data_IF_445703447074
#
_entry.id   IF_445703447074
#
_cell.length_a   1.000
_cell.length_b   1.000
_cell.length_c   1.000
_cell.angle_alpha   90.00
_cell.angle_beta   90.00
_cell.angle_gamma   90.00
#
_symmetry.space_group_name_H-M   'P 1'
#
loop_
_entity.id
_entity.type
_entity.pdbx_description
1 polymer ?
#
# COMPACT_ATOMS: atom_id res chain seq x y z
N UNK A 1 25.82 -52.39 -17.22
CA UNK A 1 25.46 -51.35 -17.32
C UNK A 1 23.83 -51.47 -17.26
N UNK A 2 23.90 -50.48 -15.92
CA UNK A 2 22.61 -50.85 -14.92
C UNK A 2 22.74 -49.25 -14.21
N UNK A 3 22.11 -48.10 -14.91
CA UNK A 3 22.25 -46.96 -14.69
C UNK A 3 21.41 -46.33 -15.07
N UNK A 4 19.51 -46.43 -15.10
CA UNK A 4 18.96 -45.62 -15.74
C UNK A 4 17.83 -45.70 -14.58
N UNK A 5 17.59 -46.68 -13.30
CA UNK A 5 15.99 -47.08 -12.57
C UNK A 5 16.07 -45.80 -11.28
N UNK A 6 16.58 -45.17 -11.32
CA UNK A 6 17.22 -43.72 -9.79
C UNK A 6 16.86 -42.79 -10.06
N UNK A 7 16.67 -42.25 -11.23
CA UNK A 7 16.22 -40.60 -11.72
C UNK A 7 14.85 -40.19 -11.59
N UNK A 8 13.63 -41.28 -11.87
CA UNK A 8 12.80 -40.85 -11.88
C UNK A 8 11.70 -40.37 -10.28
N UNK A 9 12.51 -41.05 -9.17
CA UNK A 9 12.05 -39.97 -8.02
C UNK A 9 12.29 -39.19 -7.91
N UNK A 10 13.67 -38.83 -7.78
CA UNK A 10 14.39 -37.38 -7.92
C UNK A 10 13.73 -36.03 -8.59
N UNK A 11 13.20 -36.58 -9.82
CA UNK A 11 12.41 -35.36 -10.73
C UNK A 11 11.13 -35.06 -10.24
N UNK A 12 10.23 -36.05 -9.38
CA UNK A 12 8.99 -35.65 -9.16
C UNK A 12 9.29 -35.09 -7.90
N UNK A 13 10.31 -35.58 -7.17
CA UNK A 13 10.31 -34.49 -5.25
C UNK A 13 10.78 -33.52 -5.57
N UNK A 14 11.60 -33.34 -6.90
CA UNK A 14 12.25 -31.72 -7.01
C UNK A 14 10.73 -31.22 -7.85
N UNK A 15 9.92 -31.84 -8.75
CA UNK A 15 9.05 -30.86 -9.28
C UNK A 15 7.88 -30.41 -8.37
N UNK A 16 7.37 -31.82 -7.03
CA UNK A 16 6.81 -31.63 -5.91
C UNK A 16 7.12 -30.12 -5.14
N UNK A 17 8.44 -29.74 -5.09
CA UNK A 17 9.19 -29.33 -4.29
C UNK A 17 8.83 -27.45 -5.15
N UNK A 18 9.21 -28.11 -6.33
CA UNK A 18 8.78 -26.17 -7.27
C UNK A 18 7.26 -26.21 -7.10
N UNK A 19 6.38 -26.92 -7.06
CA UNK A 19 4.82 -26.81 -7.00
C UNK A 19 4.49 -25.67 -5.75
N UNK A 20 5.19 -26.91 -4.69
CA UNK A 20 5.23 -26.40 -3.11
C UNK A 20 5.28 -24.73 -2.88
N UNK A 21 6.75 -24.43 -3.43
CA UNK A 21 7.53 -23.23 -3.28
C UNK A 21 6.56 -22.27 -4.17
N UNK A 22 6.03 -22.57 -5.17
CA UNK A 22 5.06 -21.50 -6.40
C UNK A 22 4.31 -21.21 -5.64
N UNK A 23 3.18 -22.41 -4.69
CA UNK A 23 2.12 -22.02 -3.92
C UNK A 23 2.64 -21.27 -2.61
N UNK A 24 3.53 -21.44 -2.04
CA UNK A 24 4.16 -20.93 -0.93
C UNK A 24 4.20 -19.44 -1.26
N UNK A 25 4.76 -18.70 -2.46
CA UNK A 25 5.34 -17.92 -3.15
C UNK A 25 4.31 -17.02 -3.57
N UNK A 26 3.03 -17.04 -3.94
CA UNK A 26 1.44 -16.75 -4.61
C UNK A 26 0.97 -16.36 -3.14
N UNK A 27 1.09 -15.19 -2.75
CA UNK A 27 -0.67 -14.54 -1.82
C UNK A 27 -1.15 -14.08 -2.78
N UNK A 28 -2.34 -15.15 -2.66
CA UNK A 28 -3.63 -15.18 -3.80
C UNK A 28 -4.62 -13.94 -3.34
N UNK A 29 -4.12 -12.90 -2.13
CA UNK A 29 -5.16 -12.19 -1.25
C UNK A 29 -5.01 -10.77 -1.70
N UNK A 30 -2.96 -11.07 -2.18
CA UNK A 30 -2.67 -9.27 -2.71
C UNK A 30 -2.74 -9.36 -3.96
N UNK A 31 -3.02 -7.78 -4.32
CA UNK A 31 -3.37 -7.19 -5.43
C UNK A 31 -2.37 -6.53 -5.85
N UNK A 32 -1.40 -5.67 -6.86
CA UNK A 32 -0.64 -4.99 -6.98
C UNK A 32 -0.97 -4.55 -8.28
N UNK A 33 -1.20 -2.88 -8.14
CA UNK A 33 -1.37 -2.10 -9.19
C UNK A 33 -0.96 -0.93 -9.39
N UNK A 34 -0.34 -0.42 -10.79
CA UNK A 34 0.23 0.65 -11.00
C UNK A 34 -0.43 1.13 -12.00
N UNK A 35 -0.67 2.94 -12.29
CA UNK A 35 -1.38 4.27 -12.73
C UNK A 35 -0.10 5.26 -12.92
N UNK A 36 -0.10 5.31 -14.24
CA UNK A 36 0.77 6.33 -14.95
C UNK A 36 0.41 7.92 -13.89
N UNK A 37 -0.71 7.95 -14.05
CA UNK A 37 -1.53 8.97 -14.00
C UNK A 37 -3.17 8.96 -12.56
N UNK A 38 -3.25 10.38 -12.10
CA UNK A 38 -4.37 10.34 -10.95
C UNK A 38 -5.84 9.87 -12.57
N UNK A 39 -5.32 10.19 -13.20
CA UNK A 39 -7.07 9.96 -14.44
C UNK A 39 -7.03 8.34 -14.40
N UNK A 40 -5.47 7.78 -14.62
CA UNK A 40 -5.62 6.15 -14.66
C UNK A 40 -6.25 5.64 -13.89
N UNK A 41 -5.98 6.46 -12.02
CA UNK A 41 -6.45 5.53 -11.36
C UNK A 41 -7.95 5.54 -10.80
N UNK A 42 -8.85 6.22 -11.24
CA UNK A 42 -9.82 6.86 -11.57
C UNK A 42 -10.64 5.88 -12.46
N UNK A 43 -9.95 6.03 -13.98
CA UNK A 43 -10.76 4.72 -14.65
C UNK A 43 -10.79 3.46 -14.40
N UNK A 44 -9.65 3.25 -13.44
CA UNK A 44 -9.79 1.71 -13.29
C UNK A 44 -10.81 1.31 -11.50
N UNK A 45 -11.29 2.39 -11.34
CA UNK A 45 -12.03 2.69 -9.92
C UNK A 45 -10.91 2.70 -9.19
N UNK A 46 -9.86 2.74 -8.90
CA UNK A 46 -8.82 2.85 -7.51
C UNK A 46 -9.68 3.18 -6.12
N UNK A 47 -10.09 4.31 -6.27
CA UNK A 47 -10.78 4.89 -5.20
C UNK A 47 -12.41 4.52 -4.31
N UNK A 48 -12.85 4.10 -5.45
CA UNK A 48 -14.13 3.62 -4.45
C UNK A 48 -13.97 1.93 -4.98
N UNK A 49 -12.68 1.39 -4.98
CA UNK A 49 -12.54 0.29 -4.63
C UNK A 49 -11.96 0.40 -2.59
N UNK A 50 -11.41 1.84 -2.91
CA UNK A 50 -11.31 1.61 -1.17
C UNK A 50 -9.56 1.50 -0.83
N UNK A 51 -9.52 1.37 -1.96
CA UNK A 51 -7.70 0.67 -1.72
C UNK A 51 -6.63 2.04 -1.94
N UNK A 52 -7.28 3.52 -2.45
CA UNK A 52 -6.57 4.66 -1.94
C UNK A 52 -7.71 5.95 -1.83
N UNK A 53 -7.89 6.83 -0.75
CA UNK A 53 -8.51 7.63 -0.69
C UNK A 53 -8.50 8.74 -1.95
N UNK A 54 -9.73 8.96 -2.40
CA UNK A 54 -10.12 10.31 -3.68
C UNK A 54 -9.24 11.77 -3.22
N UNK A 55 -9.11 12.04 -2.14
CA UNK A 55 -8.10 13.34 -1.72
C UNK A 55 -7.12 13.43 -1.82
N UNK A 56 -6.24 12.44 -2.01
CA UNK A 56 -4.56 12.82 -2.58
C UNK A 56 -5.05 14.04 -3.81
N UNK A 57 -3.53 14.52 -4.34
CA UNK A 57 -3.65 15.66 -4.96
C UNK A 57 -3.78 14.85 -6.45
N UNK A 58 -4.91 15.77 -7.09
CA UNK A 58 -4.55 15.35 -8.69
C UNK A 58 -3.82 15.25 -9.74
N UNK A 59 -2.57 15.82 -9.24
CA UNK A 59 -1.50 15.89 -9.52
C UNK A 59 -0.70 14.70 -9.73
N UNK A 60 -1.41 13.35 -9.25
CA UNK A 60 -0.37 12.37 -8.56
C UNK A 60 -0.07 11.52 -9.89
N UNK A 61 0.88 10.86 -9.84
CA UNK A 61 2.04 10.29 -10.80
C UNK A 61 1.81 9.05 -10.49
N UNK A 62 2.50 8.38 -11.02
CA UNK A 62 3.53 6.70 -10.45
C UNK A 62 2.65 6.06 -9.21
N UNK A 63 1.87 6.02 -9.01
CA UNK A 63 0.36 5.35 -8.17
C UNK A 63 0.89 4.31 -8.37
N UNK A 64 1.37 3.47 -7.13
CA UNK A 64 1.97 1.87 -6.70
C UNK A 64 0.77 1.36 -5.82
N UNK A 65 0.34 0.48 -6.04
CA UNK A 65 -0.91 0.16 -4.75
C UNK A 65 -0.57 -1.64 -4.65
N UNK A 66 -0.55 -1.65 -3.03
CA UNK A 66 -0.07 -3.31 -2.68
C UNK A 66 -1.74 -3.45 -1.67
N UNK A 67 -2.40 -4.37 -2.31
CA UNK A 67 -3.56 -4.40 -1.53
C UNK A 67 -3.90 -5.76 -1.13
N UNK A 68 -4.21 -6.28 0.56
CA UNK A 68 -4.06 -7.42 1.13
C UNK A 68 -6.05 -7.46 1.33
N UNK A 69 -6.25 -8.25 0.33
CA UNK A 69 -7.80 -8.27 0.47
C UNK A 69 -8.51 -8.88 1.53
N UNK A 70 -7.29 -9.89 2.57
CA UNK A 70 -8.35 -10.60 3.45
C UNK A 70 -7.84 -9.89 4.55
N UNK A 71 -6.68 -8.80 4.98
CA UNK A 71 -6.41 -8.43 5.98
C UNK A 71 -7.01 -7.27 6.28
N UNK A 72 -7.53 -6.56 4.69
CA UNK A 72 -7.94 -5.39 4.42
C UNK A 72 -6.89 -4.17 4.56
N UNK A 73 -5.91 -4.52 4.26
CA UNK A 73 -4.72 -3.73 4.24
C UNK A 73 -4.24 -3.00 3.05
N UNK A 74 -3.53 -1.80 2.80
CA UNK A 74 -3.27 -1.30 1.53
C UNK A 74 -1.66 -0.76 2.07
N UNK A 75 -0.71 -0.39 1.42
CA UNK A 75 0.30 -0.05 0.68
C UNK A 75 0.38 0.56 -0.15
N UNK A 76 1.74 1.50 -0.36
CA UNK A 76 2.57 1.94 -1.34
C UNK A 76 2.54 3.29 -1.43
N UNK A 77 3.10 3.79 -2.59
CA UNK A 77 3.68 5.44 -2.97
C UNK A 77 3.05 6.21 -4.37
N UNK A 78 3.26 7.37 -4.17
CA UNK A 78 2.92 7.97 -5.55
C UNK A 78 3.84 9.41 -5.52
N UNK A 79 3.81 10.07 -6.38
CA UNK A 79 4.53 11.09 -6.54
C UNK A 79 3.63 12.09 -6.82
N UNK A 80 3.42 13.06 -6.35
CA UNK A 80 2.39 14.63 -6.64
C UNK A 80 3.36 16.12 -7.36
N UNK A 81 2.75 17.09 -7.31
CA UNK A 81 3.84 18.50 -7.34
C UNK A 81 3.50 19.10 -5.81
N UNK A 82 4.66 18.96 -6.07
CA UNK A 82 5.56 19.79 -4.96
C UNK A 82 3.91 20.84 -4.00
N UNK A 83 3.70 21.86 -5.58
CA UNK A 83 3.09 22.94 -5.04
C UNK A 83 1.65 22.94 -4.34
N UNK A 84 1.24 21.00 -4.76
CA UNK A 84 -0.30 21.07 -4.13
C UNK A 84 0.33 20.44 -2.81
N UNK A 85 1.35 20.76 -2.18
CA UNK A 85 1.61 19.78 -0.75
C UNK A 85 0.54 20.83 0.53
N UNK A 86 0.94 21.81 0.45
CA UNK A 86 -0.47 22.61 1.49
C UNK A 86 -1.37 22.64 1.36
N UNK A 87 -2.00 22.08 0.00
CA UNK A 87 -4.00 21.89 -0.47
C UNK A 87 -3.91 20.21 0.83
N UNK A 88 -2.84 19.45 0.42
CA UNK A 88 -3.36 17.62 0.49
C UNK A 88 -2.47 18.13 2.42
N UNK A 89 -1.62 18.67 2.92
CA UNK A 89 -1.76 18.61 4.20
C UNK A 89 -2.57 19.45 5.00
N UNK A 90 -3.47 19.86 4.20
CA UNK A 90 -4.77 20.52 5.31
C UNK A 90 -5.98 19.46 5.63
N UNK A 91 -5.61 18.29 4.60
CA UNK A 91 -6.61 17.04 5.04
C UNK A 91 -5.92 16.71 6.13
N UNK A 92 -5.15 16.34 5.95
CA UNK A 92 -4.28 15.71 7.14
C UNK A 92 -3.89 15.86 8.41
N UNK A 93 -3.55 15.60 9.39
CA UNK A 93 -3.09 15.93 11.05
C UNK A 93 -1.53 15.08 11.29
N UNK A 94 -0.80 15.56 12.07
CA UNK A 94 0.43 15.11 12.67
C UNK A 94 0.02 13.47 12.74
N UNK A 95 0.60 12.50 12.82
CA UNK A 95 0.46 11.11 13.49
C UNK A 95 0.39 10.95 14.82
N UNK A 96 -0.50 10.73 15.36
CA UNK A 96 -0.69 11.17 16.90
C UNK A 96 -1.49 9.85 17.79
N UNK A 97 -2.61 9.13 16.80
CA UNK A 97 -3.56 8.44 17.25
C UNK A 97 -2.96 7.07 17.70
N UNK A 98 -3.11 6.31 18.75
CA UNK A 98 -2.95 4.82 19.03
C UNK A 98 -3.55 4.25 17.86
N UNK A 99 -4.25 4.56 17.00
CA UNK A 99 -5.01 3.50 16.30
C UNK A 99 -3.93 3.60 14.77
N UNK A 100 -3.77 4.91 14.76
CA UNK A 100 -2.99 5.18 13.48
C UNK A 100 -1.30 4.56 13.55
N UNK A 101 -1.01 4.95 14.44
CA UNK A 101 0.20 4.00 15.21
C UNK A 101 0.32 2.97 14.83
N UNK A 102 -0.97 1.70 15.30
CA UNK A 102 -0.79 -0.38 14.89
C UNK A 102 -0.80 -0.27 13.96
N UNK A 103 -1.26 0.59 13.11
CA UNK A 103 -0.91 0.43 11.52
C UNK A 103 0.41 0.66 10.70
N UNK A 104 1.17 1.07 11.50
CA UNK A 104 2.58 1.50 10.82
C UNK A 104 3.19 0.58 11.51
N UNK A 105 4.71 0.16 10.06
CA UNK A 105 5.57 -0.13 11.02
C UNK A 105 6.78 0.18 11.49
N UNK A 106 7.03 0.09 12.72
CA UNK A 106 8.24 1.23 13.74
C UNK A 106 9.10 1.42 12.97
N UNK A 107 9.94 0.10 12.20
CA UNK A 107 11.35 0.04 11.72
C UNK A 107 11.34 0.82 10.16
N UNK A 108 10.42 0.79 9.82
CA UNK A 108 9.60 1.34 8.51
C UNK A 108 9.35 2.61 8.31
N UNK A 109 8.81 3.48 9.58
CA UNK A 109 8.89 4.66 10.09
C UNK A 109 10.06 5.36 10.39
N UNK A 110 10.63 4.18 11.36
CA UNK A 110 12.14 4.87 12.05
C UNK A 110 12.83 5.38 10.50
N UNK A 111 13.24 4.59 9.51
CA UNK A 111 13.90 4.51 8.16
C UNK A 111 13.32 5.92 7.41
N UNK A 112 12.12 5.55 6.90
CA UNK A 112 11.33 7.19 6.30
C UNK A 112 11.75 8.09 7.38
N UNK A 113 11.73 8.38 8.51
CA UNK A 113 12.17 9.36 9.26
C UNK A 113 13.57 10.00 8.73
N UNK A 114 14.24 8.81 9.06
CA UNK A 114 15.78 8.93 8.29
C UNK A 114 16.13 9.85 7.41
N UNK A 115 14.93 9.24 6.28
CA UNK A 115 15.11 9.72 4.76
C UNK A 115 14.48 11.24 4.62
N UNK A 116 14.11 11.92 5.83
CA UNK A 116 13.42 13.43 5.84
C UNK A 116 11.77 12.85 5.54
N UNK A 117 11.37 12.10 5.71
CA UNK A 117 9.60 12.01 5.75
C UNK A 117 9.16 12.40 6.93
N UNK A 118 8.16 12.46 6.66
CA UNK A 118 7.18 12.78 7.82
C UNK A 118 5.86 12.07 8.08
N UNK A 119 5.28 11.65 8.85
CA UNK A 119 4.07 10.77 8.99
C UNK A 119 2.86 11.54 9.54
N UNK A 120 1.90 11.21 8.49
CA UNK A 120 0.91 12.01 8.94
C UNK A 120 -0.12 11.30 8.86
N UNK A 121 -1.28 11.46 9.81
CA UNK A 121 -2.53 10.54 9.86
C UNK A 121 -3.54 11.65 8.87
N UNK A 122 -4.73 10.71 8.18
CA UNK A 122 -5.58 11.08 7.86
C UNK A 122 -7.23 11.67 9.01
N UNK A 123 -7.50 12.99 8.85
CA UNK A 123 -7.78 13.28 9.53
C UNK A 123 -9.46 13.58 9.28
N UNK A 124 -10.16 12.34 9.65
CA UNK A 124 -11.24 12.40 9.64
C UNK A 124 -12.62 13.42 9.80
N UNK A 125 -12.65 13.77 8.82
CA UNK A 125 -13.79 15.84 9.32
C UNK A 125 -15.07 15.80 9.34
N UNK A 126 -15.68 14.32 8.60
CA UNK A 126 -16.66 13.92 8.54
C UNK A 126 -17.48 13.47 9.74
N UNK A 127 -19.06 13.11 9.27
CA UNK A 127 -19.90 11.85 9.90
C UNK A 127 -19.32 10.41 9.38
N UNK A 128 -19.43 9.68 10.19
CA UNK A 128 -19.57 8.30 9.66
C UNK A 128 -19.80 7.63 8.53
N UNK A 129 -20.82 8.77 7.96
CA UNK A 129 -21.85 7.83 6.97
C UNK A 129 -21.54 8.69 5.92
N UNK A 130 -20.72 9.61 5.73
CA UNK A 130 -20.33 10.61 4.62
C UNK A 130 -19.62 9.85 3.17
N UNK A 131 -18.62 9.10 3.83
CA UNK A 131 -17.34 9.00 2.83
C UNK A 131 -17.03 6.78 2.33
N UNK A 132 -18.04 6.52 3.07
CA UNK A 132 -18.67 4.96 3.28
C UNK A 132 -16.99 4.41 3.79
N UNK A 133 -15.56 4.77 3.80
CA UNK A 133 -14.90 4.20 4.66
C UNK A 133 -14.60 4.54 6.37
N UNK A 134 -15.57 4.15 7.31
CA UNK A 134 -15.65 4.19 8.86
C UNK A 134 -14.81 3.39 9.57
N UNK A 135 -14.13 2.30 8.86
CA UNK A 135 -13.49 0.93 8.97
C UNK A 135 -11.98 1.17 8.99
N UNK A 136 -11.03 1.93 8.19
CA UNK A 136 -10.15 1.98 8.09
C UNK A 136 -9.01 3.20 8.63
N UNK A 137 -7.65 3.21 8.77
CA UNK A 137 -6.77 4.11 9.36
C UNK A 137 -6.12 4.70 8.31
N UNK A 138 -5.27 5.56 8.35
CA UNK A 138 -4.48 5.80 7.12
C UNK A 138 -3.66 6.59 7.24
N UNK A 139 -2.53 6.08 7.13
CA UNK A 139 -1.48 6.84 7.06
C UNK A 139 -0.61 7.38 6.40
N UNK A 140 0.41 8.74 6.11
CA UNK A 140 0.90 9.16 5.14
C UNK A 140 2.01 9.70 5.35
N UNK A 141 3.32 9.04 4.82
CA UNK A 141 4.82 9.42 5.11
C UNK A 141 5.00 10.71 4.03
N UNK A 142 5.09 11.79 3.97
CA UNK A 142 5.35 12.48 2.87
C UNK A 142 6.96 13.54 3.08
N UNK A 143 7.38 13.54 1.72
CA UNK A 143 8.64 13.55 2.14
C UNK A 143 8.50 14.89 2.58
N UNK A 144 10.15 15.82 2.87
CA UNK A 144 9.98 17.10 3.05
C UNK A 144 10.15 17.68 1.90
N UNK A 145 9.26 18.86 1.87
CA UNK A 145 9.28 19.88 0.91
C UNK A 145 8.01 18.80 -0.64
N UNK A 146 7.67 17.46 0.24
CA UNK A 146 6.37 17.36 -1.03
C UNK A 146 6.94 16.03 -2.07
N UNK A 147 6.50 16.14 -2.95
CA UNK A 147 6.40 15.99 -4.31
C UNK A 147 6.60 14.09 -3.89
N UNK A 148 6.77 13.33 -3.41
CA UNK A 148 6.94 11.93 -2.91
C UNK A 148 6.33 11.31 -1.56
N UNK A 149 5.21 10.13 -1.43
CA UNK A 149 4.53 9.58 -0.35
C UNK A 149 4.47 8.35 -0.62
N UNK A 150 4.75 7.96 0.47
CA UNK A 150 4.42 6.89 1.13
C UNK A 150 3.30 6.84 1.67
N UNK A 151 2.34 5.40 1.45
CA UNK A 151 1.16 5.16 2.77
C UNK A 151 0.83 4.07 2.69
N UNK A 152 -0.26 3.65 3.95
CA UNK A 152 0.16 2.53 4.61
C UNK A 152 -2.02 2.68 5.33
N UNK A 153 -2.19 1.90 4.88
CA UNK A 153 -3.78 1.19 5.66
C UNK A 153 -4.18 0.12 6.60
N UNK A 154 -4.68 0.29 7.09
CA UNK A 154 -5.07 -1.01 7.87
C UNK A 154 -6.33 -0.75 8.67
N UNK A 155 -7.27 -1.52 8.71
CA UNK A 155 -8.62 -1.87 9.86
C UNK A 155 -8.60 -0.90 11.49
N UNK A 156 -9.52 -0.32 11.62
CA UNK A 156 -9.52 0.38 12.79
C UNK A 156 -10.04 -1.09 14.20
#
# INVERSE_FOLDING_TARGET
MRMVLFLAPFVLFLGALFVGAYQFLWDPYTVTSEYWTYENAVADDLFERGWLPDFIPASATRIVTVNNLDLNMSHGEFHYDPDDTAAFLARLRPLQSDEAQSVVDPERAAELAANGYRAWEFAYTGSAWEHGNTGSVWVFFIREGGGHVFYEMGPR
#
